data_IF_355957163474
#
_entry.id   IF_355957163474
#
_cell.length_a   1.000
_cell.length_b   1.000
_cell.length_c   1.000
_cell.angle_alpha   90.00
_cell.angle_beta   90.00
_cell.angle_gamma   90.00
#
_symmetry.space_group_name_H-M   'P 1'
#
loop_
_entity.id
_entity.type
_entity.pdbx_description
1 polymer ?
#
# COMPACT_ATOMS: atom_id res chain seq x y z
N UNK A 1 -7.96 24.67 -16.38
CA UNK A 1 -8.89 23.86 -17.67
C UNK A 1 -10.03 23.48 -16.50
N UNK A 2 -9.71 22.95 -15.59
CA UNK A 2 -10.02 21.94 -14.96
C UNK A 2 -11.09 23.14 -14.26
N UNK A 3 -10.41 23.82 -13.07
CA UNK A 3 -11.20 24.70 -12.47
C UNK A 3 -11.92 25.81 -13.01
N UNK A 4 -12.00 26.62 -14.31
CA UNK A 4 -12.53 27.16 -15.12
C UNK A 4 -13.78 26.47 -15.55
N UNK A 5 -13.87 24.84 -14.91
CA UNK A 5 -15.14 24.00 -15.27
C UNK A 5 -15.67 23.91 -14.26
N UNK A 6 -15.13 24.13 -13.10
CA UNK A 6 -15.46 23.94 -11.39
C UNK A 6 -15.23 22.75 -11.47
N UNK A 7 -14.22 21.93 -11.67
CA UNK A 7 -13.74 21.00 -10.95
C UNK A 7 -12.79 21.41 -10.56
N UNK A 8 -12.63 20.88 -9.52
CA UNK A 8 -12.05 21.51 -8.20
C UNK A 8 -11.22 20.23 -7.05
N UNK A 9 -11.91 18.98 -7.22
CA UNK A 9 -11.48 17.42 -6.92
C UNK A 9 -10.09 17.14 -7.51
N UNK A 10 -9.17 16.95 -7.15
CA UNK A 10 -7.78 16.40 -7.66
C UNK A 10 -7.67 15.12 -7.00
N UNK A 11 -7.12 14.14 -7.34
CA UNK A 11 -6.57 12.77 -7.08
C UNK A 11 -5.10 13.53 -7.31
N UNK A 12 -4.12 12.91 -5.61
CA UNK A 12 -2.91 12.99 -6.05
C UNK A 12 -2.49 11.56 -5.41
N UNK A 13 -0.97 11.27 -5.77
CA UNK A 13 -0.59 10.38 -5.03
C UNK A 13 0.34 10.28 -4.08
N UNK A 14 0.34 9.54 -2.93
CA UNK A 14 1.79 9.44 -1.98
C UNK A 14 2.21 8.03 -1.63
N UNK A 15 2.94 7.49 -1.12
CA UNK A 15 3.69 6.65 -0.24
C UNK A 15 4.63 6.29 -1.15
N UNK A 16 4.83 4.85 -1.47
CA UNK A 16 5.78 4.12 -2.27
C UNK A 16 5.83 3.75 -3.43
N UNK A 17 6.25 4.83 -4.64
CA UNK A 17 5.85 4.25 -5.67
C UNK A 17 6.78 5.07 -6.77
N UNK A 18 7.92 4.65 -7.62
CA UNK A 18 8.71 4.69 -8.48
C UNK A 18 9.07 5.99 -7.94
N UNK A 19 9.07 7.66 -8.29
CA UNK A 19 9.57 8.76 -7.99
C UNK A 19 8.38 9.36 -6.52
N UNK A 20 7.55 8.49 -6.74
CA UNK A 20 7.26 8.99 -5.11
C UNK A 20 6.90 8.00 -4.12
N UNK A 21 7.92 8.80 -3.29
CA UNK A 21 8.76 8.12 -2.33
C UNK A 21 8.67 8.93 -0.81
N UNK A 22 7.16 8.97 -0.59
CA UNK A 22 6.92 9.01 1.37
C UNK A 22 7.50 8.38 1.84
N UNK A 23 7.43 7.22 1.60
CA UNK A 23 8.11 5.80 2.51
C UNK A 23 9.16 5.29 2.16
N UNK A 24 10.55 5.62 2.48
CA UNK A 24 11.74 5.36 1.42
C UNK A 24 12.48 4.96 2.83
N UNK A 25 13.96 4.25 1.98
CA UNK A 25 15.11 3.95 2.90
C UNK A 25 15.20 4.47 4.21
N UNK A 26 15.19 3.98 5.21
CA UNK A 26 15.85 4.60 6.40
C UNK A 26 16.97 5.54 6.48
N UNK A 27 16.96 6.96 6.72
CA UNK A 27 18.06 7.87 6.95
C UNK A 27 19.24 7.39 8.35
N UNK A 28 20.17 8.31 8.05
CA UNK A 28 21.50 8.04 9.54
C UNK A 28 20.72 8.05 11.21
N UNK A 29 19.36 8.37 10.74
CA UNK A 29 18.25 8.88 12.25
C UNK A 29 17.57 7.78 12.17
N UNK A 30 17.25 6.80 11.19
CA UNK A 30 16.28 5.54 10.97
C UNK A 30 14.90 6.16 10.89
N UNK A 31 14.72 7.56 10.15
CA UNK A 31 13.87 7.99 9.75
C UNK A 31 13.10 7.19 8.71
N UNK A 32 12.23 6.86 8.15
CA UNK A 32 11.47 5.99 6.79
C UNK A 32 10.11 7.17 5.67
N UNK A 33 10.11 7.70 6.60
CA UNK A 33 8.73 8.71 6.11
C UNK A 33 9.74 10.62 6.08
N UNK A 34 8.98 10.76 4.86
CA UNK A 34 9.43 11.93 4.03
C UNK A 34 8.53 12.41 3.44
N UNK A 35 7.39 12.86 4.33
CA UNK A 35 5.83 14.22 4.08
C UNK A 35 6.18 15.14 3.44
N UNK A 36 6.59 15.63 3.79
CA UNK A 36 7.83 17.11 3.32
C UNK A 36 7.34 17.22 1.90
N UNK A 37 7.72 15.81 1.44
CA UNK A 37 8.20 15.40 -0.31
C UNK A 37 6.44 15.49 -1.06
N UNK A 38 5.32 15.88 -0.26
CA UNK A 38 3.95 15.71 -0.97
C UNK A 38 3.82 16.99 -1.04
N UNK A 39 4.50 18.12 0.07
CA UNK A 39 3.60 19.62 0.35
C UNK A 39 4.16 20.10 -1.04
N UNK A 40 5.44 20.16 -2.28
CA UNK A 40 5.46 21.04 -3.19
C UNK A 40 4.42 20.12 -4.00
N UNK A 41 3.72 18.78 -4.06
CA UNK A 41 2.54 18.91 -5.32
C UNK A 41 1.55 19.43 -4.80
N UNK A 42 1.11 19.54 -4.06
CA UNK A 42 -0.12 20.30 -3.22
C UNK A 42 -0.44 21.83 -3.33
N UNK A 43 1.17 22.42 -2.90
CA UNK A 43 1.40 23.45 -3.11
C UNK A 43 1.21 24.01 -4.33
N UNK A 44 1.46 23.60 -5.46
CA UNK A 44 1.58 23.71 -6.75
C UNK A 44 0.14 23.52 -7.31
N UNK A 45 -0.82 22.80 -7.31
CA UNK A 45 -2.02 22.64 -6.95
C UNK A 45 -2.69 24.09 -6.71
N UNK A 46 -2.92 24.38 -5.82
CA UNK A 46 -3.28 25.27 -5.09
C UNK A 46 -2.50 26.69 -5.71
N UNK A 47 -2.00 26.68 -5.77
CA UNK A 47 -1.28 28.13 -6.74
C UNK A 47 -2.04 28.30 -8.23
N UNK A 48 -2.25 27.59 -8.72
CA UNK A 48 -3.23 27.32 -9.77
C UNK A 48 -5.02 27.60 -9.37
N UNK A 49 -5.53 26.72 -8.36
CA UNK A 49 -6.42 26.11 -7.97
C UNK A 49 -6.60 26.41 -6.04
N UNK A 50 -6.82 27.66 -5.97
CA UNK A 50 -6.97 27.99 -4.48
C UNK A 50 -8.31 27.22 -3.76
N UNK A 51 -9.42 26.88 -4.88
CA UNK A 51 -10.37 25.97 -4.47
C UNK A 51 -10.41 24.90 -4.06
N UNK A 52 -8.81 23.84 -4.80
CA UNK A 52 -8.88 22.83 -4.78
C UNK A 52 -8.96 21.54 -3.73
N UNK A 53 -9.84 20.61 -3.80
CA UNK A 53 -9.71 19.77 -2.45
C UNK A 53 -9.35 18.24 -3.21
N UNK A 54 -8.61 17.89 -2.14
CA UNK A 54 -7.66 15.74 -2.63
C UNK A 54 -7.90 15.32 -2.29
N UNK A 55 -8.27 14.26 -3.22
CA UNK A 55 -7.95 12.82 -2.45
C UNK A 55 -6.41 12.30 -2.87
N UNK A 56 -6.42 11.80 -1.60
CA UNK A 56 -5.22 11.18 -1.80
C UNK A 56 -5.03 9.75 -2.19
N UNK A 57 -4.12 9.00 -3.08
CA UNK A 57 -3.86 7.99 -3.69
C UNK A 57 -2.61 7.13 -2.68
N UNK A 58 -2.48 7.04 -1.92
CA UNK A 58 -1.77 5.87 -0.91
C UNK A 58 -1.12 4.57 -1.84
N UNK A 59 -0.32 4.47 -2.00
CA UNK A 59 0.71 3.49 -2.44
C UNK A 59 1.71 2.62 -1.40
N UNK A 60 1.42 1.76 -1.24
CA UNK A 60 1.41 0.57 0.38
C UNK A 60 2.36 -0.29 -0.24
N UNK A 61 2.48 -0.51 -1.72
CA UNK A 61 3.26 -1.33 -2.19
C UNK A 61 4.65 -1.27 -2.02
N UNK A 62 5.19 -2.55 -1.89
CA UNK A 62 6.80 -2.46 -1.78
C UNK A 62 7.35 -3.05 -2.66
N UNK A 63 7.57 -1.71 -4.28
CA UNK A 63 8.75 -2.42 -4.84
C UNK A 63 9.74 -1.81 -4.52
N UNK A 64 10.57 -1.29 -3.45
CA UNK A 64 11.26 -0.74 -2.91
C UNK A 64 12.50 -1.88 -2.65
N UNK A 65 13.44 -1.63 -3.31
CA UNK A 65 14.84 -2.94 -3.09
C UNK A 65 15.10 -3.14 -1.68
N UNK A 66 14.83 -1.65 -0.72
CA UNK A 66 15.57 -1.69 0.49
C UNK A 66 14.41 -2.84 1.26
N UNK A 67 13.25 -2.60 1.52
CA UNK A 67 12.66 -3.25 1.93
C UNK A 67 12.60 -4.86 1.80
N UNK A 68 12.83 -4.98 0.49
CA UNK A 68 12.71 -6.28 -0.23
C UNK A 68 13.99 -7.38 0.45
N UNK A 69 15.39 -6.47 0.41
CA UNK A 69 15.88 -6.65 0.87
C UNK A 69 16.27 -7.16 2.29
N UNK A 70 15.55 -6.06 3.31
CA UNK A 70 15.40 -6.19 4.76
C UNK A 70 14.49 -7.31 4.74
N UNK A 71 13.52 -7.82 4.30
CA UNK A 71 12.42 -8.92 4.45
C UNK A 71 11.99 -9.84 3.74
N UNK A 72 13.17 -10.62 3.04
CA UNK A 72 12.81 -11.60 1.54
C UNK A 72 11.77 -12.31 1.75
N UNK A 73 11.76 -12.67 2.89
CA UNK A 73 10.75 -13.87 3.67
C UNK A 73 9.20 -13.49 3.63
N UNK A 74 9.20 -12.18 3.12
CA UNK A 74 7.62 -11.60 3.57
C UNK A 74 6.92 -11.01 1.97
N UNK A 75 8.24 -11.72 0.91
CA UNK A 75 7.70 -11.23 -0.11
C UNK A 75 6.86 -12.19 -0.95
N UNK A 76 5.97 -12.01 -1.63
CA UNK A 76 5.38 -12.55 -2.35
C UNK A 76 5.48 -13.63 -3.16
N UNK A 77 5.11 -15.00 -3.09
CA UNK A 77 5.74 -16.32 -4.29
C UNK A 77 4.97 -16.52 -5.08
N UNK A 78 5.36 -16.59 -6.02
CA UNK A 78 4.73 -16.67 -7.54
C UNK A 78 5.23 -18.38 -7.95
N UNK A 79 3.82 -18.40 -8.28
CA UNK A 79 3.35 -20.13 -8.92
C UNK A 79 4.82 -20.65 -9.73
N UNK A 80 5.68 -19.65 -10.53
CA UNK A 80 6.31 -19.95 -11.33
C UNK A 80 8.49 -19.99 -10.58
N UNK A 81 7.93 -19.97 -8.93
CA UNK A 81 9.37 -19.40 -7.99
C UNK A 81 9.74 -18.31 -7.97
N UNK A 82 9.52 -17.11 -9.22
CA UNK A 82 9.37 -15.70 -8.88
C UNK A 82 8.95 -15.03 -7.15
N UNK A 83 9.64 -14.27 -6.98
CA UNK A 83 9.30 -13.27 -5.61
C UNK A 83 9.28 -11.74 -5.74
N UNK A 84 8.34 -11.13 -5.86
CA UNK A 84 7.85 -10.04 -5.92
C UNK A 84 7.29 -9.23 -4.70
N UNK A 85 6.95 -8.07 -4.47
CA UNK A 85 5.95 -7.06 -3.58
C UNK A 85 5.90 -7.73 -2.27
N UNK A 86 5.08 -7.39 -1.42
CA UNK A 86 4.91 -7.90 -0.37
C UNK A 86 3.86 -8.68 -0.34
N UNK A 87 3.90 -10.01 0.26
CA UNK A 87 2.25 -10.83 0.50
C UNK A 87 1.50 -10.14 1.19
N UNK A 88 0.36 -10.10 1.14
CA UNK A 88 -0.82 -9.52 1.69
C UNK A 88 -0.87 -10.28 2.70
N UNK A 89 -0.55 -11.55 3.20
CA UNK A 89 -0.57 -12.07 4.62
C UNK A 89 0.71 -11.63 5.55
N UNK A 90 2.15 -10.49 5.09
CA UNK A 90 2.41 -10.10 5.72
C UNK A 90 2.18 -9.19 6.87
N UNK A 91 2.36 -10.07 8.43
CA UNK A 91 2.48 -9.32 9.43
C UNK A 91 3.45 -7.94 9.57
N UNK A 92 4.49 -8.29 9.16
CA UNK A 92 5.56 -7.19 9.00
C UNK A 92 5.00 -5.88 7.94
N UNK A 93 4.71 -6.51 6.83
CA UNK A 93 3.87 -5.20 5.90
C UNK A 93 2.84 -4.49 6.45
N UNK A 94 1.96 -5.14 6.85
CA UNK A 94 0.88 -4.83 7.41
C UNK A 94 0.67 -3.34 8.43
N UNK A 95 1.30 -4.15 9.68
CA UNK A 95 1.92 -3.35 10.61
C UNK A 95 2.58 -1.79 10.49
N UNK A 96 3.33 -2.22 9.13
CA UNK A 96 4.48 -0.85 8.86
C UNK A 96 3.23 -0.40 8.16
N UNK A 97 2.37 -0.95 6.74
CA UNK A 97 1.62 0.07 6.22
C UNK A 97 0.32 0.16 7.36
N UNK A 98 -0.08 0.13 8.24
CA UNK A 98 -1.02 0.90 9.25
C UNK A 98 -0.28 2.40 9.95
N UNK A 99 0.96 1.86 10.40
CA UNK A 99 2.43 2.74 10.86
C UNK A 99 2.28 4.28 9.84
N UNK A 100 2.56 3.50 8.96
CA UNK A 100 2.86 4.41 8.02
C UNK A 100 1.12 5.65 7.22
N UNK A 101 0.31 5.24 7.72
CA UNK A 101 -0.81 5.53 7.23
C UNK A 101 -1.22 6.35 8.25
N UNK A 102 -1.34 6.38 9.61
CA UNK A 102 -1.12 7.13 10.50
C UNK A 102 -0.12 7.91 10.89
N UNK A 103 0.51 8.08 10.58
CA UNK A 103 1.56 8.59 10.30
C UNK A 103 1.54 10.12 9.72
N UNK A 104 1.45 9.86 8.07
CA UNK A 104 0.27 10.26 6.94
C UNK A 104 -0.65 11.30 7.28
N UNK A 105 -1.42 10.45 8.15
CA UNK A 105 -2.71 11.35 8.58
C UNK A 105 -2.10 12.39 9.68
N UNK A 106 -1.37 12.22 10.59
CA UNK A 106 -0.93 13.05 11.78
C UNK A 106 -0.35 13.86 11.51
N UNK A 107 0.90 14.03 10.08
CA UNK A 107 1.81 14.76 9.35
C UNK A 107 0.67 15.80 9.02
N UNK A 108 -0.35 15.90 7.58
CA UNK A 108 -1.43 16.18 7.12
C UNK A 108 -2.06 17.34 7.75
N UNK A 109 -2.09 16.69 9.40
CA UNK A 109 -3.48 17.29 10.34
C UNK A 109 -2.31 18.78 10.82
N UNK A 110 -1.03 18.56 10.88
CA UNK A 110 -0.30 19.28 11.58
C UNK A 110 0.17 20.50 9.97
N UNK A 111 -1.09 20.41 8.77
CA UNK A 111 0.20 21.44 7.81
C UNK A 111 -1.14 22.37 7.37
N UNK A 112 -1.30 23.49 6.50
CA UNK A 112 -2.00 24.12 6.16
C UNK A 112 -2.22 23.29 5.06
N UNK A 113 -2.03 22.47 3.90
CA UNK A 113 -2.65 21.65 3.24
C UNK A 113 -3.27 20.50 3.10
N UNK A 114 -3.34 20.18 4.39
CA UNK A 114 -3.94 19.26 5.16
C UNK A 114 -5.50 19.24 4.94
N UNK A 115 -5.68 20.69 5.73
CA UNK A 115 -6.81 21.13 5.47
C UNK A 115 -7.32 21.18 4.06
N UNK A 116 -7.02 21.19 3.62
CA UNK A 116 -7.35 20.70 1.47
C UNK A 116 -7.33 19.06 1.15
N UNK A 117 -6.93 18.39 1.97
CA UNK A 117 -7.85 17.20 2.11
C UNK A 117 -8.90 16.14 2.68
N UNK A 118 -9.23 15.72 1.62
CA UNK A 118 -11.03 15.12 1.93
C UNK A 118 -10.79 13.50 1.84
N UNK A 119 -10.25 12.90 1.66
CA UNK A 119 -9.71 11.97 1.48
C UNK A 119 -8.72 10.78 1.22
N UNK A 120 -8.54 9.45 1.91
CA UNK A 120 -7.42 8.96 1.12
C UNK A 120 -7.95 7.52 0.72
N UNK A 121 -7.45 7.24 -0.27
CA UNK A 121 -7.34 5.76 -1.03
C UNK A 121 -6.19 4.83 -1.06
N UNK A 122 -6.31 4.56 0.22
CA UNK A 122 -5.09 3.27 0.02
C UNK A 122 -4.92 2.09 -0.99
N UNK A 123 -3.78 1.76 -1.68
CA UNK A 123 -3.47 0.80 -2.22
C UNK A 123 -2.42 -0.02 -2.54
N UNK A 124 -2.16 -1.22 -2.58
CA UNK A 124 -1.27 -1.81 -2.70
C UNK A 124 -1.00 -2.87 -3.37
N UNK A 125 -1.12 -2.39 -4.74
CA UNK A 125 -1.27 -3.45 -5.86
C UNK A 125 -0.69 -2.69 -6.96
N UNK A 126 -0.91 -3.44 -7.90
CA UNK A 126 -0.48 -2.98 -9.46
C UNK A 126 -1.26 -1.87 -9.59
N UNK A 127 -1.34 -0.85 -10.41
CA UNK A 127 -1.55 0.26 -10.90
C UNK A 127 -2.07 1.28 -10.09
N UNK A 128 -2.06 1.22 -8.63
CA UNK A 128 -2.53 1.47 -7.42
C UNK A 128 -4.21 0.84 -7.45
N UNK A 129 -4.28 -0.26 -7.58
CA UNK A 129 -5.06 -1.02 -7.51
C UNK A 129 -4.86 -2.29 -6.23
N UNK A 130 -6.06 -2.80 -5.56
CA UNK A 130 -5.44 -4.31 -4.66
C UNK A 130 -5.22 -5.22 -5.81
N UNK A 131 -4.74 -5.44 -7.12
CA UNK A 131 -4.60 -5.85 -8.23
C UNK A 131 -3.16 -6.72 -8.11
N UNK A 132 -2.52 -8.30 -7.76
CA UNK A 132 -1.32 -8.94 -7.65
C UNK A 132 -1.03 -8.35 -9.20
N UNK A 133 0.62 -8.42 -9.56
CA UNK A 133 1.50 -7.79 -10.79
C UNK A 133 1.02 -9.44 -11.15
N UNK A 134 0.70 -10.65 -10.03
CA UNK A 134 1.18 -12.26 -10.65
C UNK A 134 0.18 -12.38 -11.37
N UNK A 135 -1.60 -12.29 -10.54
CA UNK A 135 -2.51 -11.86 -11.25
C UNK A 135 -2.54 -11.52 -12.83
N UNK A 136 -2.36 -10.78 -13.31
CA UNK A 136 -2.41 -9.90 -14.06
C UNK A 136 -1.27 -10.80 -15.12
N UNK A 137 -0.18 -10.95 -14.66
CA UNK A 137 0.61 -11.85 -15.90
C UNK A 137 0.47 -13.26 -15.98
N UNK A 138 -1.14 -13.75 -15.35
CA UNK A 138 -1.54 -14.94 -15.70
C UNK A 138 -0.45 -16.06 -14.54
N UNK A 139 -0.42 -15.43 -13.68
CA UNK A 139 0.54 -16.44 -12.80
C UNK A 139 -0.72 -16.28 -11.55
N UNK A 140 -0.55 -17.75 -11.09
CA UNK A 140 -1.42 -18.04 -9.20
C UNK A 140 -0.34 -17.66 -8.52
N UNK A 141 -0.89 -17.28 -7.57
CA UNK A 141 -0.01 -16.29 -6.27
C UNK A 141 -0.74 -16.20 -5.24
N UNK A 142 -0.36 -16.22 -4.03
CA UNK A 142 0.73 -16.00 -3.39
C UNK A 142 1.40 -17.35 -2.55
N UNK A 143 2.09 -18.23 -2.69
CA UNK A 143 2.61 -19.28 -2.40
C UNK A 143 3.65 -19.16 -1.16
N UNK A 144 3.95 -17.73 -0.69
CA UNK A 144 4.61 -17.47 0.47
C UNK A 144 4.31 -18.41 2.07
N UNK A 145 5.61 -18.20 2.56
CA UNK A 145 5.20 -18.69 4.08
C UNK A 145 4.01 -18.12 4.69
N UNK A 146 4.03 -16.40 4.87
CA UNK A 146 3.24 -16.22 5.25
C UNK A 146 1.65 -15.86 4.60
N UNK A 147 1.37 -16.29 3.52
CA UNK A 147 0.23 -16.65 3.06
C UNK A 147 -0.32 -17.83 3.56
N UNK A 148 0.86 -18.69 3.41
CA UNK A 148 0.49 -20.38 3.72
C UNK A 148 -0.16 -20.63 5.39
N UNK A 149 0.87 -19.81 5.64
CA UNK A 149 0.58 -19.76 7.45
C UNK A 149 -1.17 -18.98 7.76
N UNK A 150 -0.92 -18.39 7.21
CA UNK A 150 -2.57 -17.04 7.08
C UNK A 150 -3.42 -17.93 7.04
N UNK A 151 -3.74 -18.46 5.59
CA UNK A 151 -4.11 -19.33 4.79
C UNK A 151 -4.98 -20.83 5.85
N UNK A 152 -3.94 -21.31 6.49
CA UNK A 152 -3.86 -22.60 6.78
C UNK A 152 -4.82 -22.23 8.61
N UNK A 153 -4.35 -20.70 9.31
CA UNK A 153 -5.17 -19.97 10.40
C UNK A 153 -6.55 -19.96 9.88
N UNK A 154 -6.51 -19.37 8.63
CA UNK A 154 -8.26 -19.19 8.28
C UNK A 154 -9.04 -19.87 8.32
N UNK A 155 -8.47 -21.64 7.72
CA UNK A 155 -9.16 -23.20 7.94
C UNK A 155 -9.61 -23.41 9.44
N UNK A 156 -8.61 -22.68 10.24
CA UNK A 156 -8.59 -23.51 11.27
C UNK A 156 -10.01 -23.03 12.27
N UNK A 157 -9.91 -21.93 11.44
CA UNK A 157 -10.93 -21.26 12.25
C UNK A 157 -12.04 -21.71 11.58
N UNK A 158 -12.42 -21.47 10.78
CA UNK A 158 -13.78 -22.34 9.73
C UNK A 158 -13.84 -23.22 10.20
N UNK A 159 -13.25 -24.37 10.45
CA UNK A 159 -13.68 -25.86 10.39
C UNK A 159 -13.14 -26.60 11.16
N UNK A 160 -12.56 -26.12 12.43
CA UNK A 160 -12.12 -26.47 13.75
C UNK A 160 -11.03 -27.95 13.84
N UNK A 161 -11.51 -28.80 12.72
CA UNK A 161 -10.39 -30.01 12.60
C UNK A 161 -10.28 -30.03 10.85
N UNK A 162 -9.60 -31.45 10.71
CA UNK A 162 -9.10 -31.67 9.29
C UNK A 162 -10.36 -32.31 8.83
N UNK A 163 -10.90 -33.10 9.65
CA UNK A 163 -12.10 -34.14 9.24
C UNK A 163 -13.18 -32.70 8.96
N UNK A 164 -13.50 -32.07 9.64
CA UNK A 164 -14.33 -30.74 8.94
C UNK A 164 -14.51 -30.54 7.80
N UNK A 165 -13.16 -30.04 8.01
CA UNK A 165 -12.67 -29.30 6.27
C UNK A 165 -12.70 -30.88 5.16
N UNK A 166 -12.27 -31.70 5.69
CA UNK A 166 -12.71 -33.20 4.68
C UNK A 166 -14.01 -32.98 4.26
N UNK A 167 -14.53 -33.47 5.47
CA UNK A 167 -16.31 -33.33 5.05
C UNK A 167 -16.60 -32.16 4.30
N UNK A 168 -16.18 -30.99 4.30
CA UNK A 168 -17.03 -29.63 3.57
C UNK A 168 -16.42 -29.51 2.65
N UNK A 169 -15.37 -30.67 1.91
CA UNK A 169 -14.96 -30.40 0.79
C UNK A 169 -14.47 -31.72 -0.09
N UNK A 170 -15.49 -32.28 0.50
CA UNK A 170 -15.95 -34.26 -0.32
C UNK A 170 -14.52 -34.81 -0.50
N UNK A 171 -14.01 -34.78 -0.02
CA UNK A 171 -12.87 -35.45 0.32
C UNK A 171 -12.95 -37.04 0.67
#
# INVERSE_FOLDING_TARGET
QFADAGVHLIHCQTGCRGAICEWDAPDENGNTYYFERLLPRLRRVLAIDPDAYFILRVHLEMYAPWWQKLYPQELELWGDGRTENQSYASAIWRQQAGEFLEALVHFLQSVPEGERVIGYQPAAGQTGEWVKESAMEGHASDYSAPMRAYFRSGLNRKYGSLNDLRLAWRD
#
